data_IF_335711796276
#
_entry.id   IF_335711796276
#
_cell.length_a   1.000
_cell.length_b   1.000
_cell.length_c   1.000
_cell.angle_alpha   90.00
_cell.angle_beta   90.00
_cell.angle_gamma   90.00
#
_symmetry.space_group_name_H-M   'P 1'
#
loop_
_entity.id
_entity.type
_entity.pdbx_description
1 polymer ?
#
# COMPACT_ATOMS: atom_id res chain seq x y z
N UNK A 1 -14.86 8.43 -17.58
CA UNK A 1 -15.08 8.76 -16.11
C UNK A 1 -15.32 7.03 -15.71
N UNK A 2 -15.16 7.15 -14.12
CA UNK A 2 -15.41 6.21 -13.34
C UNK A 2 -17.06 6.32 -13.24
N UNK A 3 -18.05 5.02 -13.31
CA UNK A 3 -19.81 4.60 -13.36
C UNK A 3 -19.47 4.77 -11.34
N UNK A 4 -18.85 4.46 -11.06
CA UNK A 4 -18.47 3.12 -9.26
C UNK A 4 -17.39 4.69 -9.00
N UNK A 5 -17.99 5.25 -7.53
CA UNK A 5 -17.18 6.30 -7.04
C UNK A 5 -17.42 6.21 -5.50
N UNK A 6 -16.50 5.87 -4.84
CA UNK A 6 -16.22 5.85 -3.18
C UNK A 6 -16.18 7.31 -2.16
N UNK A 7 -16.78 7.07 -1.33
CA UNK A 7 -16.09 7.98 -0.21
C UNK A 7 -15.06 7.79 0.57
N UNK A 8 -14.05 8.93 0.40
CA UNK A 8 -12.51 8.12 1.50
C UNK A 8 -13.11 9.03 2.33
N UNK A 9 -13.47 7.94 3.16
CA UNK A 9 -13.10 8.43 5.10
C UNK A 9 -11.71 8.06 5.34
N UNK A 10 -11.38 9.53 5.43
CA UNK A 10 -9.59 10.24 6.32
C UNK A 10 -9.82 9.81 8.14
N UNK A 11 -9.75 9.11 8.29
CA UNK A 11 -9.47 9.01 10.04
C UNK A 11 -9.03 9.58 11.24
N UNK A 12 -7.90 10.40 10.26
CA UNK A 12 -7.09 11.37 10.67
C UNK A 12 -5.75 11.95 9.68
N UNK A 13 -5.36 11.03 8.45
CA UNK A 13 -4.70 11.32 7.71
C UNK A 13 -4.40 12.46 6.67
N UNK A 14 -2.81 13.30 6.94
CA UNK A 14 -2.91 14.25 6.17
C UNK A 14 -2.30 13.90 4.77
N UNK A 15 -1.70 13.00 4.23
CA UNK A 15 -1.50 12.38 2.62
C UNK A 15 -2.23 12.40 2.32
N UNK A 16 -4.18 12.18 2.13
CA UNK A 16 -4.55 11.93 0.99
C UNK A 16 -4.94 12.84 0.54
N UNK A 17 -4.97 13.99 0.44
CA UNK A 17 -4.58 15.54 -0.57
C UNK A 17 -3.42 15.28 -1.25
N UNK A 18 -2.38 14.92 -0.94
CA UNK A 18 -1.28 14.39 -1.95
C UNK A 18 -1.35 13.59 -3.14
N UNK A 19 -2.31 12.45 -2.57
CA UNK A 19 -2.88 11.10 -3.29
C UNK A 19 -3.46 11.98 -3.94
N UNK A 20 -4.40 12.68 -3.88
CA UNK A 20 -5.46 13.81 -5.09
C UNK A 20 -4.79 14.54 -5.84
N UNK A 21 -3.75 15.13 -5.07
CA UNK A 21 -3.39 16.14 -5.91
C UNK A 21 -2.15 15.52 -6.83
N UNK A 22 -1.40 14.93 -6.48
CA UNK A 22 -0.12 14.30 -7.07
C UNK A 22 0.22 13.10 -7.58
N UNK A 23 -0.96 12.01 -7.66
CA UNK A 23 -0.90 11.15 -8.27
C UNK A 23 -2.01 10.74 -9.22
N UNK A 24 -1.40 10.88 -11.10
CA UNK A 24 -2.26 10.75 -11.41
C UNK A 24 -2.25 9.53 -12.08
N UNK A 25 -2.98 8.38 -12.02
CA UNK A 25 -3.01 7.36 -12.41
C UNK A 25 -4.11 6.86 -13.29
N UNK A 26 -4.59 6.28 -14.30
CA UNK A 26 -5.51 5.77 -14.80
C UNK A 26 -6.04 4.69 -14.28
N UNK A 27 -5.43 3.89 -13.82
CA UNK A 27 -6.15 2.95 -12.88
C UNK A 27 -7.19 3.35 -11.94
N UNK A 28 -6.59 4.28 -10.88
CA UNK A 28 -7.33 4.43 -9.62
C UNK A 28 -7.30 6.02 -9.61
N UNK A 29 -8.29 6.56 -9.31
CA UNK A 29 -8.75 8.10 -9.17
C UNK A 29 -8.92 8.19 -7.80
N UNK A 30 -7.94 9.23 -7.52
CA UNK A 30 -8.58 10.14 -5.91
C UNK A 30 -8.37 11.16 -6.42
N UNK A 31 -9.30 12.03 -5.89
CA UNK A 31 -9.95 13.74 -5.95
C UNK A 31 -10.49 14.38 -4.90
N UNK A 32 -10.73 15.36 -4.66
CA UNK A 32 -11.47 16.22 -4.30
C UNK A 32 -12.31 16.27 -4.74
N UNK A 33 -13.82 16.29 -3.60
CA UNK A 33 -14.97 16.57 -4.18
C UNK A 33 -15.59 17.80 -3.44
N UNK A 34 -15.67 18.78 -4.34
CA UNK A 34 -16.08 19.60 -3.90
C UNK A 34 -17.68 20.74 -3.85
N UNK A 35 -18.40 19.30 -3.98
CA UNK A 35 -19.93 19.73 -4.46
C UNK A 35 -20.71 20.84 -3.97
N UNK A 36 -19.87 21.72 -2.94
CA UNK A 36 -20.41 22.96 -2.26
C UNK A 36 -19.37 23.77 -1.22
N UNK A 37 -19.33 24.96 -1.66
CA UNK A 37 -18.18 25.69 -0.97
C UNK A 37 -18.42 25.99 0.44
N UNK A 38 -19.83 25.24 0.85
CA UNK A 38 -20.10 25.26 2.38
C UNK A 38 -19.50 23.47 3.32
N UNK A 39 -19.52 22.39 2.45
CA UNK A 39 -19.10 21.26 2.81
C UNK A 39 -17.70 21.01 3.39
N UNK A 40 -17.96 20.21 4.42
CA UNK A 40 -16.37 19.89 4.78
C UNK A 40 -15.61 19.17 3.35
N UNK A 41 -14.22 19.17 3.45
CA UNK A 41 -13.64 18.96 2.65
C UNK A 41 -13.47 17.20 2.06
N UNK A 42 -14.25 16.83 1.10
CA UNK A 42 -14.35 15.15 1.15
C UNK A 42 -13.77 14.70 0.02
N UNK A 43 -12.77 13.68 0.02
CA UNK A 43 -12.23 12.88 -1.28
C UNK A 43 -13.17 11.89 -1.40
N UNK A 44 -13.05 11.67 -2.56
CA UNK A 44 -13.25 10.08 -3.34
C UNK A 44 -12.55 9.38 -3.98
N UNK A 45 -12.82 7.97 -4.01
CA UNK A 45 -12.14 6.89 -4.89
C UNK A 45 -12.72 6.94 -5.95
N UNK A 46 -11.94 6.03 -7.08
CA UNK A 46 -13.26 6.21 -8.34
C UNK A 46 -11.94 4.95 -9.05
N UNK A 47 -12.39 3.82 -9.99
CA UNK A 47 -11.82 3.01 -10.67
C UNK A 47 -12.54 2.72 -12.16
N UNK A 48 -11.81 2.91 -13.53
CA UNK A 48 -12.17 2.62 -14.61
C UNK A 48 -12.28 0.90 -14.57
N UNK A 49 -11.62 0.34 -13.62
CA UNK A 49 -12.02 -1.30 -13.82
C UNK A 49 -13.16 -1.72 -12.97
N UNK A 50 -13.90 -0.89 -12.62
CA UNK A 50 -14.95 -1.23 -12.28
C UNK A 50 -16.45 -1.14 -13.20
N UNK A 51 -16.08 -0.44 -14.08
CA UNK A 51 -17.40 0.46 -14.83
C UNK A 51 -18.47 -0.65 -15.59
N UNK A 52 -17.48 -2.07 -15.91
CA UNK A 52 -18.28 -2.83 -16.20
C UNK A 52 -19.42 -3.80 -15.37
N UNK A 53 -19.40 -3.66 -14.08
CA UNK A 53 -20.06 -4.23 -12.88
C UNK A 53 -21.15 -3.30 -12.59
N UNK A 54 -22.31 -4.42 -12.60
CA UNK A 54 -23.54 -3.58 -12.14
C UNK A 54 -24.22 -4.09 -10.80
N UNK A 55 -23.30 -4.82 -10.25
CA UNK A 55 -23.58 -4.93 -9.18
C UNK A 55 -22.99 -4.10 -8.00
N UNK A 56 -23.70 -3.44 -6.74
CA UNK A 56 -23.19 -2.86 -6.19
C UNK A 56 -22.22 -3.19 -4.89
N UNK A 57 -22.51 -4.35 -4.30
CA UNK A 57 -21.94 -5.04 -3.52
C UNK A 57 -20.21 -5.46 -4.27
N UNK A 58 -20.49 -6.34 -5.93
CA UNK A 58 -19.58 -6.01 -6.20
C UNK A 58 -18.44 -5.40 -6.33
N UNK A 59 -18.62 -4.51 -7.08
CA UNK A 59 -18.34 -3.00 -7.16
C UNK A 59 -17.30 -2.69 -6.34
N UNK A 60 -18.13 -2.36 -5.06
CA UNK A 60 -17.28 -2.79 -3.46
C UNK A 60 -16.31 -3.40 -3.36
N UNK A 61 -16.46 -4.65 -3.51
CA UNK A 61 -15.82 -5.77 -3.17
C UNK A 61 -14.30 -5.43 -3.92
N UNK A 62 -14.47 -5.56 -4.99
CA UNK A 62 -13.34 -4.51 -6.37
C UNK A 62 -12.37 -3.53 -5.83
N UNK A 63 -13.53 -2.90 -5.33
CA UNK A 63 -12.75 -1.97 -5.19
C UNK A 63 -11.96 -1.36 -3.48
N UNK A 64 -12.51 -2.16 -2.69
CA UNK A 64 -12.02 -3.08 -1.50
C UNK A 64 -9.87 -3.24 -1.84
N UNK A 65 -10.47 -4.37 -3.31
CA UNK A 65 -9.20 -5.02 -3.83
C UNK A 65 -8.41 -3.74 -3.84
N UNK A 66 -8.56 -2.97 -5.07
CA UNK A 66 -7.80 -1.88 -5.76
C UNK A 66 -7.33 -1.09 -4.58
N UNK A 67 -8.10 -0.89 -3.69
CA UNK A 67 -7.72 -0.26 -2.65
C UNK A 67 -5.74 -0.43 -2.14
N UNK A 68 -6.19 -1.77 -2.15
CA UNK A 68 -5.04 -2.28 -1.72
C UNK A 68 -3.88 -1.88 -2.20
N UNK A 69 -3.83 -1.87 -2.85
CA UNK A 69 -2.54 -1.41 -3.93
C UNK A 69 -2.06 0.13 -3.58
N UNK A 70 -3.01 1.06 -3.52
CA UNK A 70 -2.78 2.10 -3.00
C UNK A 70 -2.05 2.11 -1.65
N UNK A 71 -2.77 1.50 -0.79
CA UNK A 71 -2.10 1.08 0.63
C UNK A 71 -0.91 0.42 0.57
N UNK A 72 -0.54 -0.31 0.24
CA UNK A 72 0.89 -1.10 -0.24
C UNK A 72 1.82 -0.32 -0.74
N UNK A 73 1.74 0.48 -1.74
CA UNK A 73 2.21 1.44 -2.11
C UNK A 73 2.45 2.89 -1.55
N UNK A 74 1.61 3.59 -0.82
CA UNK A 74 1.84 4.43 0.35
C UNK A 74 2.86 4.77 1.35
N UNK A 75 2.66 2.99 1.89
CA UNK A 75 3.28 2.33 3.17
C UNK A 75 4.69 2.57 2.56
N UNK A 76 4.86 1.79 1.41
CA UNK A 76 6.15 1.53 1.04
C UNK A 76 6.97 3.08 0.52
N UNK A 77 6.06 4.29 0.10
CA UNK A 77 6.69 5.24 -0.13
C UNK A 77 6.85 6.35 1.43
N UNK A 78 5.88 6.07 2.55
CA UNK A 78 5.81 7.00 3.33
C UNK A 78 6.56 6.91 3.98
N UNK A 79 7.41 7.81 4.98
CA UNK A 79 8.73 7.87 5.47
C UNK A 79 8.24 7.61 7.51
N UNK A 80 7.42 7.66 7.88
CA UNK A 80 6.74 7.34 9.07
C UNK A 80 6.03 6.21 9.11
N UNK A 81 6.19 5.20 9.36
CA UNK A 81 5.70 4.00 9.58
C UNK A 81 4.50 3.73 10.49
N UNK A 82 4.94 4.83 11.47
CA UNK A 82 4.33 4.48 12.32
C UNK A 82 3.21 5.74 12.71
N UNK A 83 3.03 6.81 11.65
CA UNK A 83 2.05 7.73 11.40
C UNK A 83 1.67 7.23 10.26
N UNK A 84 1.75 6.30 9.10
CA UNK A 84 1.44 5.50 8.56
C UNK A 84 -0.46 5.24 8.26
N UNK A 85 -1.60 5.42 7.92
CA UNK A 85 -2.55 5.15 8.24
C UNK A 85 -3.08 5.01 6.65
N UNK A 86 -4.02 3.53 6.66
CA UNK A 86 -4.24 3.52 5.09
C UNK A 86 -6.01 3.82 5.12
N UNK A 87 -6.00 4.33 3.57
CA UNK A 87 -7.46 5.09 3.26
C UNK A 87 -8.69 4.08 3.99
N UNK A 88 -9.79 4.76 4.25
CA UNK A 88 -11.33 3.94 4.33
C UNK A 88 -11.85 3.96 3.17
N UNK A 89 -12.60 3.43 2.44
CA UNK A 89 -13.47 3.33 1.66
C UNK A 89 -14.60 3.62 2.31
N UNK A 90 -15.76 4.67 2.64
CA UNK A 90 -17.01 4.78 2.76
C UNK A 90 -18.35 4.53 1.99
N UNK A 91 -18.99 5.53 1.35
CA UNK A 91 -20.20 4.63 0.78
C UNK A 91 -20.21 5.09 -0.56
N UNK A 92 -20.69 4.52 -1.04
CA UNK A 92 -20.69 3.97 -2.95
C UNK A 92 -21.92 4.96 -3.75
N UNK A 93 -21.80 5.59 -4.27
CA UNK A 93 -22.56 6.24 -5.66
C UNK A 93 -22.08 5.21 -7.51
N UNK A 94 -23.80 5.51 -7.74
CA UNK A 94 -23.05 5.15 -9.14
C UNK A 94 -23.42 6.63 -10.50
N UNK A 95 -22.40 7.25 -11.05
CA UNK A 95 -22.52 8.37 -11.55
C UNK A 95 -22.98 9.48 -10.51
N UNK A 96 -24.10 9.90 -10.81
CA UNK A 96 -24.13 11.64 -10.35
C UNK A 96 -25.06 11.14 -9.12
N UNK A 97 -25.83 9.84 -8.99
CA UNK A 97 -26.50 9.64 -8.16
C UNK A 97 -26.35 9.89 -6.55
N UNK A 98 -26.81 9.60 -5.35
CA UNK A 98 -27.02 9.49 -4.07
C UNK A 98 -25.67 8.52 -3.29
N UNK A 99 -25.19 8.60 -3.03
CA UNK A 99 -24.37 7.92 -1.47
C UNK A 99 -25.16 6.73 -0.71
N UNK A 100 -25.39 5.62 -0.74
CA UNK A 100 -25.38 4.74 0.25
C UNK A 100 -24.35 3.35 0.95
N UNK A 101 -25.12 3.27 1.35
CA UNK A 101 -24.14 2.00 1.87
C UNK A 101 -24.51 0.72 1.57
N UNK A 102 -23.31 0.22 1.17
CA UNK A 102 -23.43 -1.55 1.31
C UNK A 102 -23.11 -2.13 2.71
N UNK A 103 -24.12 -3.41 2.53
CA UNK A 103 -24.41 -3.83 3.57
C UNK A 103 -23.07 -5.43 3.71
N UNK A 104 -22.57 -6.01 2.50
CA UNK A 104 -22.11 -7.23 2.55
C UNK A 104 -20.85 -7.00 1.84
N UNK A 105 -19.94 -6.23 2.79
CA UNK A 105 -18.91 -6.03 2.67
C UNK A 105 -17.80 -7.04 3.07
N UNK A 106 -17.22 -7.59 2.34
CA UNK A 106 -16.19 -8.79 2.27
C UNK A 106 -14.34 -7.61 2.52
N UNK A 107 -13.68 -8.89 3.61
CA UNK A 107 -12.62 -8.33 3.23
C UNK A 107 -11.83 -9.47 2.53
N UNK A 108 -11.00 -8.84 1.22
CA UNK A 108 -10.66 -9.53 0.06
C UNK A 108 -9.32 -10.16 0.64
N UNK A 109 -9.85 -11.64 0.06
CA UNK A 109 -8.72 -12.87 0.39
C UNK A 109 -7.84 -13.25 -0.64
N UNK A 110 -8.40 -12.60 -2.12
CA UNK A 110 -7.66 -12.45 -3.06
C UNK A 110 -7.50 -11.35 -4.44
N UNK A 111 -6.48 -11.60 -4.97
CA UNK A 111 -6.73 -9.95 -5.83
C UNK A 111 -7.17 -10.81 -7.16
N UNK A 112 -8.20 -10.11 -8.14
CA UNK A 112 -8.65 -11.02 -9.35
C UNK A 112 -9.42 -9.74 -9.60
N UNK A 113 -8.47 -8.87 -9.95
CA UNK A 113 -9.15 -6.96 -10.54
C UNK A 113 -8.25 -7.18 -11.77
N UNK A 114 -8.95 -7.44 -13.02
CA UNK A 114 -9.07 -7.16 -14.68
C UNK A 114 -8.59 -6.09 -14.90
N UNK A 115 -7.03 -6.19 -15.06
CA UNK A 115 -6.37 -4.68 -15.69
C UNK A 115 -6.52 -4.64 -16.89
N UNK A 116 -7.21 -5.62 -18.32
CA UNK A 116 -7.25 -5.60 -19.20
C UNK A 116 -8.44 -4.99 -19.93
N UNK A 117 -9.24 -4.27 -18.77
CA UNK A 117 -10.76 -3.39 -19.18
C UNK A 117 -10.18 -2.10 -19.77
N UNK A 118 -8.94 -1.79 -19.10
CA UNK A 118 -8.19 -0.64 -19.04
C UNK A 118 -7.03 -0.88 -19.76
N UNK A 119 -6.75 -0.59 -21.14
CA UNK A 119 -5.61 -0.95 -22.19
C UNK A 119 -4.62 -0.22 -22.46
N UNK A 120 -4.92 0.90 -22.02
CA UNK A 120 -4.57 2.52 -21.88
C UNK A 120 -2.63 2.29 -21.69
N UNK A 121 -1.99 2.32 -22.12
CA UNK A 121 -0.57 3.01 -21.72
C UNK A 121 -0.66 4.13 -21.59
N UNK A 122 -0.16 4.27 -19.70
CA UNK A 122 -0.15 5.59 -19.04
C UNK A 122 0.66 6.39 -19.92
N UNK A 123 0.65 7.57 -19.90
CA UNK A 123 2.05 8.42 -19.82
C UNK A 123 2.71 8.48 -18.55
N UNK A 124 3.97 8.11 -18.41
CA UNK A 124 4.76 8.26 -17.14
C UNK A 124 4.51 9.51 -16.34
N UNK A 125 3.83 8.56 -14.93
CA UNK A 125 3.08 9.29 -14.47
C UNK A 125 4.56 9.70 -12.84
N UNK A 126 4.70 11.09 -12.20
CA UNK A 126 5.85 11.66 -11.98
C UNK A 126 5.40 10.87 -9.66
N UNK A 127 4.32 10.47 -9.94
CA UNK A 127 4.29 10.19 -8.60
C UNK A 127 4.28 8.42 -8.24
N UNK A 128 5.39 8.08 -7.13
CA UNK A 128 6.10 7.00 -6.56
C UNK A 128 5.06 5.96 -6.31
N UNK A 129 3.58 6.47 -6.01
CA UNK A 129 2.35 5.95 -5.74
C UNK A 129 1.76 5.03 -6.85
N UNK A 130 1.74 5.90 -8.08
CA UNK A 130 1.12 5.72 -9.19
C UNK A 130 1.93 4.64 -10.01
N UNK A 131 3.18 4.86 -10.68
CA UNK A 131 4.48 3.95 -10.81
C UNK A 131 4.29 2.40 -10.02
N UNK A 132 4.10 2.49 -9.05
CA UNK A 132 4.14 1.26 -8.07
C UNK A 132 2.79 0.55 -8.64
N UNK A 133 1.91 1.15 -8.70
CA UNK A 133 0.45 0.73 -9.28
C UNK A 133 0.44 0.04 -10.74
N UNK A 134 1.14 1.11 -11.49
CA UNK A 134 1.46 0.37 -12.88
C UNK A 134 2.25 -0.59 -13.08
N UNK A 135 3.30 -1.20 -12.39
CA UNK A 135 4.24 -1.84 -12.08
C UNK A 135 3.26 -3.49 -11.54
N UNK A 136 2.61 -2.98 -11.20
CA UNK A 136 1.64 -3.89 -10.50
C UNK A 136 0.73 -4.78 -11.09
N UNK A 137 0.56 -4.10 -12.60
CA UNK A 137 -0.59 -4.84 -13.69
C UNK A 137 0.59 -5.50 -14.46
N UNK A 138 1.81 -5.77 -14.30
CA UNK A 138 2.55 -6.56 -15.09
C UNK A 138 3.45 -7.63 -14.11
N UNK A 139 3.60 -6.75 -12.85
CA UNK A 139 4.79 -7.82 -12.77
C UNK A 139 3.98 -7.75 -11.13
N UNK A 140 4.11 -9.52 -11.02
CA UNK A 140 3.71 -10.32 -10.18
C UNK A 140 4.10 -10.61 -8.85
N UNK A 141 5.65 -10.25 -9.15
CA UNK A 141 6.16 -9.76 -7.16
C UNK A 141 5.97 -8.16 -7.10
N UNK A 142 5.58 -7.54 -7.71
CA UNK A 142 5.20 -6.44 -7.44
C UNK A 142 3.87 -6.28 -6.43
N UNK A 143 3.05 -6.86 -7.56
CA UNK A 143 1.63 -6.34 -6.94
C UNK A 143 1.40 -7.37 -5.81
N UNK A 144 2.14 -8.57 -5.39
CA UNK A 144 2.56 -9.35 -4.29
C UNK A 144 3.15 -8.67 -2.89
N UNK A 145 4.03 -7.88 -3.20
CA UNK A 145 4.86 -7.15 -2.35
C UNK A 145 3.57 -5.94 -1.48
N UNK A 146 2.74 -5.04 -2.94
CA UNK A 146 2.14 -4.31 -2.23
C UNK A 146 0.79 -4.74 -1.82
N UNK A 147 0.78 -5.90 -2.17
CA UNK A 147 -0.74 -6.53 -1.25
C UNK A 147 -0.03 -7.05 0.11
N UNK A 148 0.99 -7.80 0.04
CA UNK A 148 1.32 -7.71 1.57
C UNK A 148 1.79 -6.76 2.83
N UNK A 149 2.15 -5.58 1.83
CA UNK A 149 2.42 -4.58 2.99
C UNK A 149 0.85 -3.34 3.33
N UNK A 150 0.02 -4.03 2.26
CA UNK A 150 -0.89 -3.19 2.21
C UNK A 150 -2.16 -4.13 4.05
N UNK A 151 -1.94 -5.20 4.69
CA UNK A 151 -1.85 -5.70 5.61
C UNK A 151 -1.48 -5.52 6.94
N UNK A 152 -0.49 -4.38 6.65
CA UNK A 152 0.20 -4.22 8.03
C UNK A 152 1.65 -4.89 8.10
N UNK A 153 2.18 -3.84 8.83
CA UNK A 153 3.57 -4.18 8.86
C UNK A 153 4.15 -5.35 10.06
N UNK A 154 3.57 -5.76 10.46
CA UNK A 154 3.46 -6.83 11.76
C UNK A 154 4.95 -8.11 11.26
N UNK A 155 5.24 -8.59 12.61
CA UNK A 155 6.77 -9.30 12.52
C UNK A 155 6.39 -10.23 11.06
N UNK A 156 5.01 -11.09 11.31
CA UNK A 156 4.71 -11.72 9.96
C UNK A 156 4.67 -11.49 8.64
N UNK A 157 3.69 -10.28 8.40
CA UNK A 157 3.47 -9.74 7.19
C UNK A 157 5.55 -9.25 6.44
N UNK A 158 5.79 -8.68 7.75
CA UNK A 158 7.52 -8.23 7.65
C UNK A 158 8.28 -9.58 6.99
N UNK A 159 8.24 -10.87 7.70
CA UNK A 159 8.81 -12.18 7.37
C UNK A 159 7.97 -12.39 5.55
N UNK A 160 6.42 -12.24 5.44
CA UNK A 160 6.11 -12.83 4.06
C UNK A 160 6.39 -11.92 3.44
N UNK A 161 6.55 -10.48 3.84
CA UNK A 161 7.42 -9.73 2.26
C UNK A 161 9.25 -9.94 2.15
N UNK A 162 9.78 -10.45 3.11
CA UNK A 162 11.13 -10.84 3.11
C UNK A 162 11.21 -12.44 2.10
N UNK A 163 10.08 -13.11 2.74
CA UNK A 163 9.93 -14.37 1.50
C UNK A 163 9.88 -14.34 0.66
N UNK A 164 9.22 -13.50 0.06
CA UNK A 164 8.57 -12.98 -1.37
C UNK A 164 9.51 -12.68 -2.18
N UNK A 165 10.61 -11.39 -1.14
CA UNK A 165 11.99 -10.38 -1.88
C UNK A 165 12.56 -12.09 -2.20
N UNK A 166 13.22 -13.06 -1.56
CA UNK A 166 13.85 -14.06 -1.52
C UNK A 166 13.52 -15.21 -2.54
N UNK A 167 12.21 -15.18 -3.00
CA UNK A 167 11.37 -15.67 -4.27
C UNK A 167 11.94 -14.99 -5.46
N UNK A 168 11.59 -13.65 -5.36
CA UNK A 168 11.75 -13.19 -6.54
C UNK A 168 13.55 -13.09 -6.75
N UNK A 169 14.26 -13.28 -5.98
CA UNK A 169 15.58 -13.02 -6.32
C UNK A 169 16.44 -14.22 -6.59
N UNK A 170 15.43 -15.30 -6.29
CA UNK A 170 16.03 -16.56 -6.36
C UNK A 170 16.39 -17.07 -8.15
N UNK A 171 17.58 -17.48 -8.06
CA UNK A 171 18.24 -17.49 -9.92
C UNK A 171 18.81 -16.14 -10.19
N UNK A 172 18.63 -15.06 -9.57
CA UNK A 172 19.19 -13.94 -10.17
C UNK A 172 20.23 -13.44 -9.22
N UNK A 173 20.09 -13.33 -8.07
CA UNK A 173 20.96 -12.75 -6.99
C UNK A 173 20.65 -13.36 -5.93
N UNK A 174 21.76 -13.63 -4.60
CA UNK A 174 21.74 -14.12 -3.60
C UNK A 174 21.06 -12.69 -2.86
N UNK A 175 19.99 -12.82 -1.98
CA UNK A 175 19.61 -12.19 -0.71
C UNK A 175 20.97 -11.10 0.15
N UNK A 176 21.81 -11.96 0.31
CA UNK A 176 23.07 -11.53 1.16
C UNK A 176 24.13 -10.23 0.36
N UNK A 177 23.73 -10.57 -0.73
CA UNK A 177 24.51 -9.58 -2.02
C UNK A 177 24.01 -8.47 -2.44
N UNK A 178 22.37 -8.33 -1.81
CA UNK A 178 22.08 -7.17 -2.31
C UNK A 178 22.39 -5.46 -1.81
N UNK A 179 23.27 -5.80 -0.40
CA UNK A 179 23.55 -4.42 -0.26
C UNK A 179 23.00 -4.34 0.88
N UNK A 180 22.02 -4.89 1.92
CA UNK A 180 21.21 -4.90 2.85
C UNK A 180 22.55 -4.95 3.80
N UNK A 181 22.16 -4.99 5.42
CA UNK A 181 22.85 -5.00 6.34
C UNK A 181 22.58 -6.94 6.72
N UNK A 182 23.66 -7.61 6.15
CA UNK A 182 22.74 -9.47 6.86
C UNK A 182 22.89 -9.43 8.05
N UNK A 183 24.27 -8.56 9.11
CA UNK A 183 23.73 -8.44 10.47
C UNK A 183 22.17 -8.63 11.02
N UNK A 184 21.87 -7.42 10.41
CA UNK A 184 20.46 -6.68 10.84
C UNK A 184 19.47 -7.84 10.20
N UNK A 185 19.40 -8.46 9.19
CA UNK A 185 18.47 -9.37 8.44
C UNK A 185 18.68 -10.75 9.07
N UNK A 186 19.63 -11.32 9.78
CA UNK A 186 19.94 -12.10 10.34
C UNK A 186 19.20 -12.15 11.78
N UNK A 187 19.46 -10.61 12.36
CA UNK A 187 19.05 -10.65 13.70
C UNK A 187 17.17 -10.48 13.67
N UNK A 188 16.97 -9.88 12.37
CA UNK A 188 15.70 -9.62 12.46
C UNK A 188 14.52 -11.27 12.17
N UNK A 189 15.45 -12.30 11.59
CA UNK A 189 14.64 -13.57 11.19
C UNK A 189 14.76 -14.11 12.47
N UNK A 190 15.58 -14.09 13.29
CA UNK A 190 15.68 -14.34 14.86
C UNK A 190 14.32 -13.91 15.66
N UNK A 191 14.78 -13.07 15.75
CA UNK A 191 13.44 -11.86 16.35
C UNK A 191 12.06 -12.45 16.03
N UNK A 192 11.96 -12.61 14.49
CA UNK A 192 10.84 -12.78 14.57
C UNK A 192 10.03 -14.63 14.17
N UNK A 193 10.77 -15.13 14.80
CA UNK A 193 10.78 -16.64 14.32
C UNK A 193 10.65 -16.92 16.14
N UNK A 194 11.26 -16.00 16.86
CA UNK A 194 11.26 -16.40 18.66
C UNK A 194 9.95 -15.78 19.50
N UNK A 195 9.21 -16.97 19.83
CA UNK A 195 7.90 -16.54 20.42
C UNK A 195 8.06 -16.41 21.97
N UNK A 196 9.42 -16.75 22.28
CA UNK A 196 10.08 -16.00 23.54
C UNK A 196 10.15 -14.48 23.89
N UNK A 197 10.46 -13.52 22.51
CA UNK A 197 11.42 -12.75 22.52
C UNK A 197 9.28 -11.43 21.80
N UNK A 198 8.48 -12.06 20.98
CA UNK A 198 7.41 -10.92 20.71
C UNK A 198 6.16 -11.64 20.70
N UNK A 199 5.89 -12.91 21.28
CA UNK A 199 5.03 -13.51 21.74
C UNK A 199 4.11 -13.83 20.40
N UNK A 200 2.94 -13.70 20.77
CA UNK A 200 1.88 -14.13 19.51
C UNK A 200 1.74 -13.37 18.04
N UNK A 201 2.91 -12.11 18.16
CA UNK A 201 3.47 -12.30 16.99
C UNK A 201 4.80 -12.65 15.79
N UNK A 202 5.21 -13.78 16.97
CA UNK A 202 6.29 -14.56 16.17
C UNK A 202 5.59 -15.54 14.99
N UNK A 203 6.29 -15.70 13.73
CA UNK A 203 5.90 -16.75 12.64
C UNK A 203 5.70 -17.83 13.44
N UNK A 204 6.08 -18.61 14.50
CA UNK A 204 6.16 -19.70 15.04
C UNK A 204 5.59 -19.84 16.39
N UNK A 205 5.39 -20.62 16.69
CA UNK A 205 5.24 -21.14 17.99
C UNK A 205 6.66 -21.26 18.80
N UNK A 206 6.30 -21.70 20.55
CA UNK A 206 7.21 -22.34 21.00
C UNK A 206 8.44 -22.78 20.61
N UNK A 207 9.15 -22.18 19.87
CA UNK A 207 10.45 -23.22 19.87
C UNK A 207 11.65 -23.13 20.46
N UNK A 208 12.38 -24.32 20.65
CA UNK A 208 13.47 -24.46 21.88
C UNK A 208 14.68 -23.37 21.27
N UNK A 209 14.28 -22.20 21.16
CA UNK A 209 15.56 -21.36 20.46
C UNK A 209 15.35 -20.42 21.24
N UNK A 210 17.01 -20.15 21.84
CA UNK A 210 17.19 -18.84 22.51
C UNK A 210 17.06 -17.69 22.19
N UNK A 211 16.20 -16.96 22.73
CA UNK A 211 15.66 -15.33 21.94
C UNK A 211 17.38 -14.61 21.54
N UNK A 212 17.00 -13.76 20.87
CA UNK A 212 18.25 -12.99 20.60
C UNK A 212 18.30 -12.25 21.71
N UNK A 213 19.96 -12.17 21.78
CA UNK A 213 20.14 -10.90 22.86
C UNK A 213 20.26 -9.31 22.86
N UNK A 214 19.98 -8.82 21.40
CA UNK A 214 19.48 -8.00 21.16
C UNK A 214 18.06 -7.62 20.43
N UNK A 215 17.01 -8.44 20.38
CA UNK A 215 15.80 -8.29 19.55
C UNK A 215 15.99 -6.98 18.58
N UNK A 216 15.15 -7.21 17.21
CA UNK A 216 14.93 -6.17 16.69
C UNK A 216 13.30 -5.57 16.83
N UNK A 217 13.51 -4.26 16.79
CA UNK A 217 12.07 -3.65 17.14
C UNK A 217 11.25 -3.60 15.75
N UNK A 218 9.91 -3.18 16.19
CA UNK A 218 8.64 -3.67 14.65
C UNK A 218 9.17 -2.51 13.77
N UNK A 219 10.14 -1.22 14.19
CA UNK A 219 9.87 -0.26 13.39
C UNK A 219 11.62 -0.07 12.67
N UNK A 220 12.29 -0.80 13.72
CA UNK A 220 13.69 -1.26 12.69
C UNK A 220 13.58 -2.17 11.63
N UNK A 221 12.53 -3.42 11.75
CA UNK A 221 12.48 -4.10 10.82
C UNK A 221 11.56 -3.56 9.93
N UNK A 222 10.64 -2.91 10.00
CA UNK A 222 9.71 -2.18 9.49
C UNK A 222 10.88 -1.30 8.17
N UNK A 223 11.68 -0.65 8.64
CA UNK A 223 12.47 0.26 7.76
C UNK A 223 13.34 -0.74 6.94
N UNK A 224 14.24 -1.77 7.60
CA UNK A 224 14.71 -2.93 6.78
C UNK A 224 14.20 -3.53 5.80
N UNK A 225 12.94 -3.94 6.15
CA UNK A 225 12.15 -4.72 4.79
C UNK A 225 11.54 -3.79 3.94
N UNK A 226 11.41 -2.57 4.11
CA UNK A 226 10.91 -1.76 2.88
C UNK A 226 11.98 -1.07 2.25
N UNK A 227 13.83 -0.96 2.97
CA UNK A 227 14.93 -0.72 2.38
C UNK A 227 15.25 -2.01 1.95
N UNK A 228 14.98 -3.28 1.85
CA UNK A 228 15.44 -4.41 1.04
C UNK A 228 14.49 -4.10 -0.68
N UNK A 229 12.98 -3.99 -0.33
CA UNK A 229 12.27 -3.80 -1.44
C UNK A 229 12.49 -2.66 -2.12
N UNK A 230 12.78 -1.43 -1.86
CA UNK A 230 12.94 -0.41 -2.54
C UNK A 230 14.44 -0.61 -3.40
N UNK A 231 15.42 -1.22 -2.89
CA UNK A 231 16.66 -1.72 -3.44
C UNK A 231 16.10 -2.82 -4.66
N UNK A 232 15.55 -3.49 -4.06
CA UNK A 232 14.86 -4.54 -5.52
C UNK A 232 14.21 -3.64 -6.81
N UNK A 233 13.14 -3.03 -5.64
CA UNK A 233 12.51 -2.12 -7.03
C UNK A 233 13.65 -1.13 -7.98
N UNK A 234 14.41 -0.43 -7.15
CA UNK A 234 15.67 0.34 -7.93
C UNK A 234 16.04 -0.78 -8.96
N UNK A 235 16.74 -1.41 -8.57
CA UNK A 235 18.25 -2.79 -9.54
C UNK A 235 17.25 -3.24 -10.33
N UNK A 236 16.04 -3.36 -10.62
CA UNK A 236 15.50 -4.44 -11.27
C UNK A 236 14.22 -4.02 -11.90
N UNK A 237 13.17 -2.99 -11.72
CA UNK A 237 12.44 -1.82 -12.14
C UNK A 237 12.69 -0.30 -12.75
N UNK A 238 14.17 0.03 -12.53
CA UNK A 238 14.25 1.21 -12.76
C UNK A 238 13.20 2.20 -11.64
N UNK A 239 13.29 2.26 -10.52
CA UNK A 239 12.60 3.18 -10.16
C UNK A 239 13.69 4.12 -9.25
N UNK A 240 14.86 4.74 -10.03
CA UNK A 240 15.96 5.36 -9.83
C UNK A 240 15.77 6.02 -8.82
N UNK A 241 14.43 7.10 -8.74
CA UNK A 241 13.89 8.33 -8.07
C UNK A 241 12.78 7.72 -7.04
N UNK A 242 13.46 6.91 -6.23
CA UNK A 242 12.25 6.43 -5.06
C UNK A 242 12.28 7.65 -4.17
N UNK A 243 11.61 8.32 -4.56
CA UNK A 243 11.08 9.47 -3.84
C UNK A 243 10.20 9.42 -2.45
N UNK A 244 11.01 9.60 -1.23
CA UNK A 244 10.30 9.32 -0.19
C UNK A 244 9.24 10.78 -0.21
N UNK A 245 7.77 10.48 0.42
CA UNK A 245 6.86 11.25 0.49
C UNK A 245 7.11 11.63 1.83
N UNK A 246 7.79 12.65 2.25
CA UNK A 246 7.09 13.52 3.48
C UNK A 246 6.09 13.98 3.36
N UNK A 247 5.36 13.82 4.51
CA UNK A 247 3.95 14.80 4.33
C UNK A 247 4.60 16.33 4.96
N UNK A 248 4.40 17.09 3.76
CA UNK A 248 4.09 18.47 4.36
C UNK A 248 2.95 18.51 4.99
N UNK A 249 2.51 18.99 6.26
CA UNK A 249 1.20 18.85 6.96
C UNK A 249 0.65 20.09 6.52
N UNK A 250 -0.72 20.13 5.73
CA UNK A 250 -1.26 21.29 5.25
C UNK A 250 -1.24 22.24 6.43
N UNK A 251 -1.08 23.31 6.17
CA UNK A 251 -0.29 23.94 7.31
C UNK A 251 -1.31 24.44 8.74
N UNK A 252 -0.44 24.81 9.80
CA UNK A 252 -0.63 26.25 10.68
C UNK A 252 -1.04 26.75 9.48
N UNK A 253 -2.66 27.09 9.19
CA UNK A 253 -3.06 28.14 8.55
C UNK A 253 -2.84 29.48 9.36
N UNK A 254 -2.04 29.29 10.13
CA UNK A 254 -1.51 30.97 10.74
C UNK A 254 -0.13 31.97 10.22
N UNK A 255 0.07 31.06 8.93
CA UNK A 255 1.27 31.63 8.23
C UNK A 255 0.69 31.68 6.48
N UNK A 256 -0.35 32.23 6.36
CA UNK A 256 -0.96 33.56 5.17
C UNK A 256 -1.80 34.08 5.71
N UNK A 257 -1.69 34.74 6.57
CA UNK A 257 -1.91 36.45 6.33
C UNK A 257 -1.18 37.74 7.03
#
# INVERSE_FOLDING_TARGET
>A
MSVWIFELLSPTSNYIHNLATSMPSTDILIAEDNYDDYSALQYIFGSIHLNHISDSTEAYNKALQLKLLVDGASFLVYEDKQAYRPIKLGRIREGDGYFFTVADQITPTRFDVDFSINPVVEKESQSTVAKLIQLARQNEFVLNILLILSQGMDFRNLYQALDECKSFLKGKRKIENIGIDNAKLNRFTHTANNFATIGLLSRHGTLAQQPPANPLSLSESQELITDLIRIILRDYFDLKEFQMEKIILAGNLDDLF
#
